data_IF_945693712993
#
_entry.id   IF_945693712993
#
_cell.length_a   1.000
_cell.length_b   1.000
_cell.length_c   1.000
_cell.angle_alpha   90.00
_cell.angle_beta   90.00
_cell.angle_gamma   90.00
#
_symmetry.space_group_name_H-M   'P 1'
#
loop_
_entity.id
_entity.type
_entity.pdbx_description
1 polymer ?
#
# COMPACT_ATOMS: atom_id res chain seq x y z
N UNK A 1 -11.11 -4.40 2.53
CA UNK A 1 -9.79 -5.65 2.61
C UNK A 1 -11.35 -6.80 2.93
N UNK A 2 -11.96 -6.05 4.49
CA UNK A 2 -12.66 -8.10 4.55
C UNK A 2 -13.31 -8.43 4.02
N UNK A 3 -14.51 -7.73 2.43
CA UNK A 3 -15.14 -7.89 2.05
C UNK A 3 -14.34 -8.37 0.76
N UNK A 4 -13.39 -8.23 0.44
CA UNK A 4 -12.60 -9.04 -0.65
C UNK A 4 -12.15 -10.29 -0.39
N UNK A 5 -12.02 -10.70 1.19
CA UNK A 5 -11.33 -12.02 1.41
C UNK A 5 -12.70 -12.72 1.46
N UNK A 6 -13.64 -12.10 1.78
CA UNK A 6 -15.16 -12.98 1.88
C UNK A 6 -15.37 -12.98 0.46
N UNK A 7 -15.34 -12.44 -0.38
CA UNK A 7 -15.84 -12.59 -1.95
C UNK A 7 -14.62 -13.73 -2.38
N UNK A 8 -12.93 -13.46 -1.78
CA UNK A 8 -12.00 -14.26 -3.13
C UNK A 8 -11.27 -15.04 -2.36
N UNK A 9 -11.60 -15.07 -1.24
CA UNK A 9 -10.69 -15.88 -0.08
C UNK A 9 -10.47 -17.58 -0.64
N UNK A 10 -12.00 -17.87 -1.37
CA UNK A 10 -11.30 -18.95 -1.20
C UNK A 10 -10.86 -19.54 -2.83
N UNK A 11 -10.52 -18.69 -3.73
CA UNK A 11 -10.04 -18.25 -4.61
C UNK A 11 -8.31 -18.69 -5.27
N UNK A 12 -8.08 -18.89 -4.23
CA UNK A 12 -6.55 -18.95 -4.07
C UNK A 12 -5.84 -17.59 -4.05
N UNK A 13 -6.70 -16.41 -3.70
CA UNK A 13 -6.46 -14.85 -2.74
C UNK A 13 -6.35 -14.59 -1.56
N UNK A 14 -5.32 -14.10 -1.65
CA UNK A 14 -5.09 -13.10 -0.15
C UNK A 14 -5.39 -11.58 -0.30
N UNK A 15 -4.86 -10.96 1.03
CA UNK A 15 -4.81 -10.00 1.07
C UNK A 15 -3.33 -9.93 2.21
N UNK A 16 -2.61 -8.71 2.13
CA UNK A 16 -1.35 -8.77 3.32
C UNK A 16 -1.39 -7.70 3.87
N UNK A 17 -1.49 -7.32 4.89
CA UNK A 17 -1.28 -5.68 5.28
C UNK A 17 -0.08 -5.49 6.07
N UNK A 18 0.07 -4.42 5.80
CA UNK A 18 1.73 -4.25 6.53
C UNK A 18 1.37 -2.74 7.13
N UNK A 19 1.33 -2.83 8.53
CA UNK A 19 1.21 -1.08 8.91
C UNK A 19 2.27 -0.58 8.97
N UNK A 20 2.15 1.18 8.47
CA UNK A 20 3.73 2.38 8.70
C UNK A 20 2.59 3.50 9.66
N UNK A 21 4.16 3.95 9.55
CA UNK A 21 3.15 5.13 10.66
C UNK A 21 3.90 6.67 10.17
N UNK A 22 4.67 6.41 9.13
CA UNK A 22 5.28 7.24 8.17
C UNK A 22 4.30 9.00 7.48
N UNK A 23 2.78 8.63 7.80
CA UNK A 23 1.74 9.17 6.83
C UNK A 23 1.33 9.87 8.22
N UNK A 24 1.34 10.64 8.36
CA UNK A 24 1.14 11.89 9.64
C UNK A 24 1.34 11.08 11.12
N UNK A 25 2.00 9.91 11.26
CA UNK A 25 2.24 9.36 12.90
C UNK A 25 0.90 8.76 13.42
N UNK A 26 0.53 8.39 12.15
CA UNK A 26 -1.34 8.01 12.19
C UNK A 26 -1.11 6.32 12.96
N UNK A 27 -0.06 5.90 13.04
CA UNK A 27 0.06 4.55 13.28
C UNK A 27 1.00 4.12 13.99
N UNK A 28 1.09 5.63 15.25
CA UNK A 28 2.50 4.42 16.53
C UNK A 28 2.35 4.16 17.78
N UNK A 29 1.48 2.97 17.26
CA UNK A 29 1.25 1.58 18.34
C UNK A 29 2.52 0.80 17.81
N UNK A 30 3.04 -0.02 19.18
CA UNK A 30 3.79 -1.09 18.99
C UNK A 30 3.32 -2.52 18.29
N UNK A 31 4.12 -3.29 17.51
CA UNK A 31 3.67 -4.26 16.75
C UNK A 31 2.64 -5.46 17.18
N UNK A 32 2.44 -5.53 18.61
CA UNK A 32 2.14 -6.68 19.60
C UNK A 32 0.23 -5.71 19.50
N UNK A 33 0.12 -4.00 19.87
CA UNK A 33 -0.84 -3.81 19.91
C UNK A 33 -1.73 -3.74 18.54
N UNK A 34 -1.57 -3.30 17.75
CA UNK A 34 -1.76 -3.40 16.11
C UNK A 34 -3.14 -3.83 16.21
N UNK A 35 -3.76 -5.47 16.50
CA UNK A 35 -4.97 -5.64 16.58
C UNK A 35 -5.61 -5.29 17.41
N UNK A 36 -5.13 -4.86 18.57
CA UNK A 36 -6.30 -4.30 19.54
C UNK A 36 -6.54 -2.67 19.05
N UNK A 37 -5.60 -2.09 18.51
CA UNK A 37 -6.11 -1.16 18.08
C UNK A 37 -6.93 -0.80 16.58
N UNK A 38 -6.84 -1.62 16.25
CA UNK A 38 -7.70 -1.90 14.94
C UNK A 38 -8.85 -2.37 15.98
N UNK A 39 -9.41 -3.06 16.49
CA UNK A 39 -10.36 -3.53 17.32
C UNK A 39 -11.17 -2.77 18.24
N UNK A 40 -10.47 -1.87 18.55
CA UNK A 40 -11.16 -1.02 19.99
C UNK A 40 -10.79 0.27 19.36
N UNK A 41 -10.12 0.25 18.56
CA UNK A 41 -9.76 2.47 18.32
C UNK A 41 -10.36 2.55 16.80
N UNK A 42 -9.27 1.86 15.97
CA UNK A 42 -9.53 2.49 14.67
C UNK A 42 -9.26 1.45 13.64
N UNK A 43 -10.34 1.11 13.05
CA UNK A 43 -11.71 1.51 12.63
C UNK A 43 -12.38 0.84 14.20
N UNK A 44 -12.32 0.61 15.45
CA UNK A 44 -12.64 0.14 16.25
C UNK A 44 -14.06 -0.88 15.95
N UNK A 45 -15.34 -0.71 16.71
CA UNK A 45 -15.88 -1.22 16.89
C UNK A 45 -16.54 -3.05 16.82
N UNK A 46 -15.08 -3.78 17.18
CA UNK A 46 -14.68 -5.47 17.10
C UNK A 46 -14.21 -5.69 16.14
N UNK A 47 -13.44 -4.57 15.40
CA UNK A 47 -13.20 -4.62 13.29
C UNK A 47 -12.09 -6.07 13.75
N UNK A 48 -11.45 -7.07 13.56
CA UNK A 48 -10.49 -8.10 12.91
C UNK A 48 -10.54 -8.30 11.50
N UNK A 49 -9.22 -7.74 11.36
CA UNK A 49 -8.80 -8.02 9.85
C UNK A 49 -8.79 -9.82 9.74
N UNK A 50 -9.34 -9.92 8.22
CA UNK A 50 -9.45 -11.75 7.41
C UNK A 50 -8.57 -11.95 6.99
N UNK A 51 -6.97 -11.14 7.12
CA UNK A 51 -6.35 -11.28 6.77
C UNK A 51 -5.23 -11.03 7.36
N UNK A 52 -3.94 -11.50 7.12
CA UNK A 52 -2.87 -11.81 8.15
C UNK A 52 -2.26 -9.64 8.02
N UNK A 53 -2.08 -9.41 9.25
CA UNK A 53 -1.18 -8.32 9.46
C UNK A 53 -0.33 -8.25 9.78
N UNK A 54 1.17 -7.83 9.42
CA UNK A 54 2.65 -8.01 9.78
C UNK A 54 2.97 -6.35 10.47
N UNK A 55 4.49 -6.95 10.97
CA UNK A 55 4.71 -6.10 11.81
C UNK A 55 4.64 -4.79 10.70
N UNK A 56 5.02 -3.82 11.68
CA UNK A 56 5.47 -1.87 11.13
C UNK A 56 6.11 -2.17 10.27
N UNK A 57 6.28 -1.54 9.13
CA UNK A 57 7.74 -1.34 8.09
C UNK A 57 7.69 0.13 7.67
N UNK A 58 9.07 0.38 6.85
CA UNK A 58 9.21 1.68 6.70
C UNK A 58 8.62 1.45 4.55
N UNK A 59 8.22 1.93 4.51
CA UNK A 59 7.35 2.26 3.15
C UNK A 59 8.39 3.02 1.73
N UNK A 60 8.95 3.72 2.40
CA UNK A 60 9.68 4.87 1.97
C UNK A 60 10.81 5.18 2.65
N UNK A 61 11.69 5.97 1.85
CA UNK A 61 13.11 6.90 2.17
C UNK A 61 13.83 5.62 1.99
N UNK A 62 15.31 5.86 3.36
CA UNK A 62 16.34 5.25 3.08
C UNK A 62 16.49 3.96 4.07
N UNK A 63 15.38 3.25 4.67
CA UNK A 63 15.08 2.29 5.08
C UNK A 63 13.70 1.70 5.15
N UNK A 64 13.23 1.77 3.47
CA UNK A 64 12.35 1.37 2.90
C UNK A 64 12.19 -0.38 3.30
N UNK A 65 11.63 -0.83 3.43
CA UNK A 65 11.67 -2.04 3.02
C UNK A 65 11.79 -3.12 1.42
N UNK A 66 12.52 -4.05 1.64
CA UNK A 66 13.04 -4.09 0.08
C UNK A 66 11.69 -4.96 -0.95
N UNK A 67 10.75 -5.14 -0.05
CA UNK A 67 9.29 -5.62 -1.14
C UNK A 67 8.60 -4.51 -1.26
N UNK A 68 8.77 -3.27 -0.39
CA UNK A 68 8.11 -2.01 -1.29
C UNK A 68 8.88 -1.32 -2.01
N UNK A 69 10.28 -1.35 -2.42
CA UNK A 69 11.27 -0.46 -2.78
C UNK A 69 11.04 -1.52 -4.62
N UNK A 70 10.58 -3.00 -4.58
CA UNK A 70 10.46 -4.07 -5.44
C UNK A 70 8.69 -3.46 -6.32
N UNK A 71 7.87 -2.95 -5.27
CA UNK A 71 6.96 -3.13 -5.70
C UNK A 71 6.53 -1.47 -6.60
N UNK A 72 7.34 -0.37 -6.23
CA UNK A 72 7.12 0.77 -6.42
C UNK A 72 7.86 0.50 -8.07
N UNK A 73 8.97 -0.06 -8.01
CA UNK A 73 10.14 -0.44 -9.80
C UNK A 73 8.73 -0.78 -10.61
N UNK A 74 8.20 -1.80 -10.14
CA UNK A 74 7.53 -2.56 -11.72
C UNK A 74 6.19 -1.51 -12.03
N UNK A 75 5.84 -0.70 -11.39
CA UNK A 75 5.15 0.45 -11.57
C UNK A 75 5.95 1.34 -12.93
N UNK A 76 6.90 1.54 -13.06
CA UNK A 76 8.27 2.51 -14.04
C UNK A 76 8.31 1.71 -15.31
N UNK A 77 8.19 0.46 -15.47
CA UNK A 77 8.53 -0.15 -16.17
C UNK A 77 8.11 0.02 -18.24
N UNK A 78 7.25 0.84 -18.21
CA UNK A 78 7.07 1.92 -19.58
C UNK A 78 8.14 2.26 -19.61
N UNK A 79 8.88 2.39 -20.82
CA UNK A 79 9.94 3.12 -21.14
C UNK A 79 9.41 4.48 -21.24
N UNK A 80 8.41 4.81 -21.74
CA UNK A 80 7.54 6.56 -21.75
C UNK A 80 7.68 7.04 -20.26
N UNK A 81 7.47 6.33 -19.14
CA UNK A 81 7.51 6.72 -18.01
C UNK A 81 8.87 7.25 -17.64
N UNK A 82 10.01 6.35 -17.79
CA UNK A 82 11.23 6.25 -17.31
C UNK A 82 12.07 7.28 -18.08
N UNK A 83 11.48 7.40 -19.42
CA UNK A 83 12.18 9.02 -20.21
C UNK A 83 11.64 9.88 -19.53
N UNK A 84 10.36 10.11 -19.21
CA UNK A 84 10.01 11.28 -18.56
C UNK A 84 10.10 11.58 -17.20
N UNK A 85 10.57 10.56 -16.47
CA UNK A 85 10.83 11.12 -14.93
C UNK A 85 12.41 11.54 -14.83
N UNK A 86 13.29 11.33 -16.19
CA UNK A 86 14.62 12.00 -16.33
C UNK A 86 14.58 13.17 -16.99
N UNK A 87 13.51 13.46 -17.55
CA UNK A 87 13.28 14.49 -18.37
C UNK A 87 12.63 15.71 -17.91
N UNK A 88 11.32 15.58 -16.60
CA UNK A 88 11.27 16.48 -15.94
C UNK A 88 11.13 16.34 -14.43
N UNK A 89 11.37 17.47 -13.71
CA UNK A 89 11.16 17.80 -12.48
C UNK A 89 9.47 17.37 -12.25
N UNK A 90 9.18 15.79 -11.69
CA UNK A 90 8.04 15.22 -11.54
C UNK A 90 7.53 15.67 -9.78
N UNK A 91 7.14 16.75 -9.25
CA UNK A 91 6.40 16.67 -8.50
C UNK A 91 5.44 15.98 -8.09
N UNK A 92 5.92 14.49 -7.40
CA UNK A 92 4.67 13.31 -6.70
C UNK A 92 3.59 14.36 -6.38
N UNK A 93 2.33 14.39 -6.92
CA UNK A 93 1.09 14.78 -6.24
C UNK A 93 1.20 14.40 -4.68
N UNK A 94 1.53 14.58 -4.04
CA UNK A 94 1.58 14.79 -2.36
C UNK A 94 0.23 14.87 -1.88
N UNK A 95 -0.17 14.26 -1.00
CA UNK A 95 -1.65 13.96 -0.60
C UNK A 95 -1.33 14.64 0.56
N UNK A 96 -1.47 15.94 0.84
CA UNK A 96 -1.47 17.05 2.38
C UNK A 96 -0.11 17.15 2.40
N UNK A 97 0.17 18.00 3.74
CA UNK A 97 1.23 18.88 4.08
C UNK A 97 2.35 17.80 4.18
N UNK A 98 3.30 18.30 3.43
CA UNK A 98 4.56 18.03 3.40
C UNK A 98 5.46 17.69 4.73
N UNK A 99 4.84 18.81 5.60
CA UNK A 99 5.51 18.15 7.10
C UNK A 99 4.58 17.08 8.03
N UNK A 100 4.39 16.57 7.34
CA UNK A 100 3.36 15.38 7.44
C UNK A 100 4.27 14.11 7.05
N UNK A 101 4.67 14.15 6.55
CA UNK A 101 5.47 13.04 5.96
C UNK A 101 7.07 12.70 6.71
N UNK A 102 7.41 11.69 7.31
CA UNK A 102 7.81 11.23 8.18
C UNK A 102 9.17 10.11 7.39
N UNK A 103 10.11 10.60 6.30
CA UNK A 103 10.42 9.68 5.55
C UNK A 103 11.76 10.33 4.61
N UNK A 104 12.68 10.54 4.18
CA UNK A 104 13.77 11.04 3.15
C UNK A 104 14.94 10.18 2.37
N UNK A 105 15.31 10.27 1.32
CA UNK A 105 14.99 11.07 0.48
C UNK A 105 13.24 11.31 -0.41
N UNK A 106 12.79 12.16 -0.97
CA UNK A 106 11.44 11.55 -1.37
C UNK A 106 11.33 11.13 -2.96
N UNK A 107 10.84 10.15 -3.43
CA UNK A 107 11.10 9.88 -4.77
C UNK A 107 9.84 10.40 -5.61
N UNK A 108 9.87 10.13 -6.74
CA UNK A 108 8.94 10.34 -7.36
C UNK A 108 8.15 8.91 -7.42
N UNK A 109 8.01 7.94 -7.25
CA UNK A 109 7.69 6.97 -6.47
C UNK A 109 6.91 6.06 -5.45
N UNK A 110 7.31 7.07 -4.78
CA UNK A 110 6.98 7.04 -3.08
C UNK A 110 5.40 6.52 -2.97
N UNK A 111 5.27 6.07 -1.76
CA UNK A 111 3.97 5.45 -1.49
C UNK A 111 3.26 6.86 -1.08
N UNK A 112 2.26 7.70 -1.21
CA UNK A 112 1.98 8.73 -0.61
C UNK A 112 1.37 9.26 0.45
N UNK A 113 0.41 8.26 0.75
CA UNK A 113 -0.26 8.09 1.84
C UNK A 113 -0.90 6.68 2.28
N UNK A 114 -1.36 6.73 3.46
CA UNK A 114 -2.16 5.15 4.29
C UNK A 114 -2.97 4.68 2.88
N UNK A 115 -3.11 3.61 2.66
CA UNK A 115 -4.02 2.57 2.10
C UNK A 115 -3.85 2.61 0.85
N UNK A 116 -2.68 2.60 0.42
CA UNK A 116 -2.31 2.57 -1.34
C UNK A 116 -2.43 0.57 -1.53
N UNK A 117 -2.36 0.21 -2.43
CA UNK A 117 -2.93 -0.83 -2.39
C UNK A 117 -1.81 -1.49 -3.97
N UNK A 118 -1.36 -3.03 -3.71
CA UNK A 118 -0.65 -3.46 -5.13
C UNK A 118 -1.58 -4.70 -4.98
N UNK A 119 -1.88 -5.08 -6.34
CA UNK A 119 -2.38 -6.48 -6.70
C UNK A 119 -0.92 -7.36 -7.38
N UNK A 120 -1.05 -8.28 -6.78
CA UNK A 120 0.47 -8.93 -7.33
C UNK A 120 -0.53 -10.36 -7.96
N UNK A 121 0.21 -10.80 -8.79
CA UNK A 121 -0.18 -11.75 -9.80
C UNK A 121 -0.15 -13.10 -8.99
N UNK A 122 -0.44 -14.64 -9.81
CA UNK A 122 -0.26 -15.66 -9.38
C UNK A 122 1.73 -16.14 -9.32
N UNK A 123 2.28 -15.40 -10.15
CA UNK A 123 3.76 -15.76 -10.29
C UNK A 123 4.39 -14.42 -9.65
N UNK A 124 3.86 -13.21 -8.43
CA UNK A 124 4.54 -12.76 -7.92
C UNK A 124 4.97 -11.62 -8.03
N UNK A 125 4.39 -11.23 -9.74
CA UNK A 125 4.62 -9.61 -10.69
C UNK A 125 3.65 -8.82 -10.02
N UNK A 126 4.08 -7.66 -10.12
CA UNK A 126 2.31 -6.15 -9.62
C UNK A 126 2.40 -6.06 -10.87
N UNK A 127 1.25 -6.10 -10.61
CA UNK A 127 -0.18 -6.30 -11.77
C UNK A 127 -0.73 -4.59 -11.76
N UNK A 128 -0.62 -4.35 -10.45
CA UNK A 128 -1.25 -2.82 -10.65
C UNK A 128 -1.25 -2.59 -9.09
N UNK A 129 -0.82 -0.60 -8.99
CA UNK A 129 -1.30 0.00 -7.98
C UNK A 129 -2.41 0.50 -8.03
N UNK A 130 -3.30 0.83 -6.75
CA UNK A 130 -4.30 1.39 -6.61
C UNK A 130 -4.14 2.31 -5.31
N UNK A 131 -4.38 3.77 -5.66
CA UNK A 131 -4.21 4.96 -4.85
C UNK A 131 -5.64 4.56 -3.73
N UNK A 132 -5.29 5.47 -2.77
CA UNK A 132 -6.26 5.73 -1.65
C UNK A 132 -7.67 5.69 -1.69
N UNK A 133 -8.24 6.47 -2.75
CA UNK A 133 -9.10 7.07 -3.58
C UNK A 133 -9.96 6.48 -4.63
N UNK A 134 -8.98 5.52 -4.81
CA UNK A 134 -9.33 4.51 -6.28
C UNK A 134 -10.82 3.59 -5.73
N UNK A 135 -11.55 3.24 -6.69
CA UNK A 135 -12.76 2.75 -6.73
C UNK A 135 -12.62 1.53 -6.41
N UNK A 136 -13.19 0.49 -5.43
CA UNK A 136 -12.88 -0.50 -4.89
C UNK A 136 -13.28 -1.64 -6.08
N UNK A 137 -15.04 -1.14 -6.89
CA UNK A 137 -15.44 -1.77 -8.27
C UNK A 137 -13.96 -2.63 -8.63
N UNK A 138 -13.10 -1.01 -9.00
CA UNK A 138 -11.93 -1.36 -10.11
C UNK A 138 -10.66 -2.84 -9.39
N UNK A 139 -10.73 -2.75 -8.02
CA UNK A 139 -9.70 -3.49 -7.66
C UNK A 139 -10.57 -4.74 -7.76
N UNK A 140 -11.77 -5.11 -7.58
CA UNK A 140 -12.68 -6.15 -7.66
C UNK A 140 -12.17 -7.26 -9.23
N UNK A 141 -12.89 -6.21 -9.89
CA UNK A 141 -12.57 -6.79 -11.72
C UNK A 141 -11.34 -7.50 -11.85
N UNK A 142 -10.39 -6.32 -11.40
CA UNK A 142 -9.10 -6.83 -11.95
C UNK A 142 -8.70 -8.02 -10.88
N UNK A 143 -8.96 -8.42 -9.69
CA UNK A 143 -8.93 -9.59 -9.06
C UNK A 143 -9.27 -10.44 -9.98
N UNK A 144 -11.02 -10.45 -10.13
CA UNK A 144 -11.64 -11.09 -10.52
C UNK A 144 -11.33 -11.78 -11.98
N UNK A 145 -10.07 -11.06 -12.98
CA UNK A 145 -9.32 -11.20 -14.02
C UNK A 145 -8.12 -11.69 -13.67
N UNK A 146 -7.86 -11.82 -12.72
CA UNK A 146 -6.57 -12.92 -12.46
C UNK A 146 -6.59 -14.11 -11.82
N UNK A 147 -7.66 -14.73 -11.80
CA UNK A 147 -8.38 -15.73 -10.63
C UNK A 147 -8.78 -16.59 -11.95
#
# INVERSE_FOLDING_TARGET
MNALMEMFGDLNFTVLGFPCNQFGLQAPEVNHETLNLLKYVRPGGGFVPKFPVFGKIEVNGLNEEPLFAYLKVVYLTCPLFAYLKESLPYVNPVIGDIKRFYWSPIKVNDIRWNFEKFLIDSDGAPFRRYELHGPTEKVEKDIAGLL
#
